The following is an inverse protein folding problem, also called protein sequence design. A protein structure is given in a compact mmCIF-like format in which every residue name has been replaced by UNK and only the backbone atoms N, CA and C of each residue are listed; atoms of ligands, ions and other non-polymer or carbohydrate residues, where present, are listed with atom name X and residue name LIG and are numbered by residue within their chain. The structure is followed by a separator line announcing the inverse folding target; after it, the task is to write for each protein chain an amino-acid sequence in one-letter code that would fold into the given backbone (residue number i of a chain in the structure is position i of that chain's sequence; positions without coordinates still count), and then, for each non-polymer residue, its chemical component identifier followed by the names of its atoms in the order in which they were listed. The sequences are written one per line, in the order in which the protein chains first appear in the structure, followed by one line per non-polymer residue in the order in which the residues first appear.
data_IF_114664478509
#
_entry.id   IF_114664478509
#
_cell.length_a   1.000
_cell.length_b   1.000
_cell.length_c   1.000
_cell.angle_alpha   90.00
_cell.angle_beta   90.00
_cell.angle_gamma   90.00
#
_symmetry.space_group_name_H-M   'P 1'
#
loop_
_entity.id
_entity.type
_entity.pdbx_description
1 polymer ?
#
# COMPACT_ATOMS: atom_id res chain seq x y z
N UNK A 1 9.37 0.70 -3.42
CA UNK A 1 8.69 0.56 -2.29
C UNK A 1 8.93 -0.89 -2.25
N UNK A 2 9.45 -1.37 -1.68
CA UNK A 2 9.27 -3.11 -1.30
C UNK A 2 8.14 -4.03 -0.52
N UNK A 3 7.57 -4.72 -0.96
CA UNK A 3 6.74 -5.45 -0.48
C UNK A 3 7.08 -6.20 0.69
N UNK A 4 8.94 -6.55 1.30
CA UNK A 4 9.15 -6.63 2.18
C UNK A 4 8.69 -6.65 3.36
N UNK A 5 8.27 -7.48 3.88
CA UNK A 5 7.20 -7.90 5.02
C UNK A 5 6.08 -7.22 5.06
N UNK A 6 5.63 -7.01 3.49
CA UNK A 6 4.13 -6.37 3.15
C UNK A 6 3.89 -4.96 3.27
N UNK A 7 5.30 -4.25 3.47
CA UNK A 7 4.99 -2.75 4.40
C UNK A 7 4.79 -1.98 3.37
N UNK A 8 4.94 -2.19 1.95
CA UNK A 8 4.74 -0.63 1.28
C UNK A 8 4.59 0.62 1.53
N UNK A 9 5.74 0.93 2.37
CA UNK A 9 5.90 2.42 2.79
C UNK A 9 7.02 2.60 2.87
N UNK A 10 7.64 3.41 3.11
CA UNK A 10 8.83 3.87 3.35
C UNK A 10 8.79 4.89 4.21
N UNK A 11 9.72 5.05 5.29
CA UNK A 11 10.07 6.06 6.74
C UNK A 11 10.35 7.46 5.47
N UNK A 12 10.07 8.80 6.23
CA UNK A 12 10.23 9.97 5.24
C UNK A 12 12.22 10.03 5.71
N UNK A 13 12.64 9.75 6.03
CA UNK A 13 14.05 9.62 6.02
C UNK A 13 14.51 8.89 5.15
N UNK A 14 14.06 7.38 4.94
CA UNK A 14 14.45 6.63 3.84
C UNK A 14 14.14 7.67 2.44
N UNK A 15 13.21 7.53 1.96
CA UNK A 15 12.60 8.62 1.17
C UNK A 15 13.58 10.02 1.00
N UNK A 16 14.03 10.46 1.65
CA UNK A 16 15.03 11.40 1.89
C UNK A 16 15.90 10.98 1.20
N UNK A 17 16.83 9.47 2.13
CA UNK A 17 18.16 9.20 1.32
C UNK A 17 18.07 8.49 -0.26
N UNK A 18 17.17 8.46 -0.70
CA UNK A 18 16.93 8.37 -1.95
C UNK A 18 17.57 9.57 -3.62
N UNK A 19 17.58 10.87 -2.20
CA UNK A 19 18.00 11.72 -3.52
C UNK A 19 19.27 11.54 -3.76
N UNK A 20 20.23 10.92 -2.96
CA UNK A 20 21.79 10.59 -2.89
C UNK A 20 21.42 9.46 -4.62
N UNK A 21 20.30 8.87 -5.06
CA UNK A 21 20.57 7.74 -5.89
C UNK A 21 20.06 8.61 -7.72
N UNK A 22 19.69 9.99 -7.29
CA UNK A 22 19.49 10.49 -8.45
C UNK A 22 20.25 11.56 -9.42
N UNK A 23 21.27 11.22 -8.92
CA UNK A 23 22.40 11.77 -9.86
C UNK A 23 22.86 12.88 -10.14
N UNK A 24 21.77 13.93 -9.42
CA UNK A 24 21.79 15.32 -9.95
C UNK A 24 22.09 16.09 -8.83
N UNK A 25 23.19 17.01 -9.29
CA UNK A 25 24.49 17.80 -8.19
C UNK A 25 23.51 18.57 -7.06
N UNK A 26 22.75 19.19 -8.04
CA UNK A 26 21.50 20.35 -6.76
C UNK A 26 20.36 19.58 -5.95
N UNK A 27 20.00 18.21 -6.43
CA UNK A 27 19.26 17.42 -5.83
C UNK A 27 19.51 16.87 -4.68
N UNK A 28 19.40 17.82 -3.65
CA UNK A 28 19.75 17.51 -2.34
C UNK A 28 18.30 17.39 -1.56
N UNK A 29 18.62 16.91 -0.28
CA UNK A 29 17.91 17.03 1.16
C UNK A 29 16.24 18.10 0.49
N UNK A 30 16.65 19.50 0.70
CA UNK A 30 15.90 20.17 0.75
C UNK A 30 15.25 20.18 -1.06
N UNK A 31 15.78 19.93 -1.91
CA UNK A 31 14.89 19.76 -3.08
C UNK A 31 14.24 18.56 -3.51
N UNK A 32 14.44 17.16 -2.20
CA UNK A 32 13.53 16.41 -2.48
C UNK A 32 12.66 15.92 -1.49
N UNK A 33 13.08 16.78 -0.57
CA UNK A 33 11.58 16.96 0.53
C UNK A 33 10.56 17.77 -0.12
N UNK A 34 10.95 19.58 -1.01
CA UNK A 34 9.35 19.57 -1.63
C UNK A 34 8.94 19.18 -2.75
N UNK A 35 9.76 17.93 -3.66
CA UNK A 35 9.17 17.12 -4.68
C UNK A 35 8.51 16.07 -3.88
N UNK A 36 8.39 15.35 -2.50
CA UNK A 36 7.95 14.54 -1.82
C UNK A 36 6.61 14.92 -1.59
N UNK A 37 7.01 16.27 -0.60
CA UNK A 37 5.42 17.36 -0.53
C UNK A 37 4.64 17.25 -1.55
N UNK A 38 5.65 17.96 -3.14
CA UNK A 38 4.13 17.74 -4.08
C UNK A 38 4.08 16.94 -4.16
N UNK A 39 4.43 15.51 -4.45
CA UNK A 39 3.97 14.24 -5.03
C UNK A 39 2.83 13.85 -4.33
N UNK A 40 2.92 14.23 -2.75
CA UNK A 40 2.09 13.84 -1.81
C UNK A 40 0.80 14.79 -2.18
N UNK A 41 0.90 16.12 -2.13
CA UNK A 41 -0.10 17.29 -2.77
C UNK A 41 -1.13 16.49 -4.07
N UNK A 42 -0.16 16.04 -4.71
CA UNK A 42 -0.90 15.77 -6.28
C UNK A 42 -1.06 14.43 -6.30
N UNK A 43 -1.31 13.64 -5.25
CA UNK A 43 -2.00 12.04 -5.05
C UNK A 43 -1.09 10.97 -5.92
N UNK A 44 0.64 11.52 -5.65
CA UNK A 44 0.89 10.45 -6.38
C UNK A 44 1.67 9.52 -5.33
N UNK A 45 2.04 10.12 -4.12
CA UNK A 45 2.12 9.85 -2.77
C UNK A 45 0.95 10.03 -1.62
N UNK A 46 1.24 9.35 -0.84
CA UNK A 46 0.25 9.14 0.37
C UNK A 46 0.98 9.69 1.26
N UNK A 47 0.72 10.44 2.42
CA UNK A 47 1.72 10.64 3.56
C UNK A 47 0.81 9.92 4.87
N UNK A 48 1.79 9.26 5.48
CA UNK A 48 0.83 9.02 6.84
C UNK A 48 1.74 8.66 8.05
N UNK A 49 1.52 9.15 9.03
CA UNK A 49 2.62 8.86 10.67
C UNK A 49 4.16 9.14 9.86
N UNK A 50 4.50 9.94 9.21
CA UNK A 50 5.54 10.08 8.79
C UNK A 50 6.66 9.13 7.83
N UNK A 51 5.65 8.14 6.92
CA UNK A 51 5.55 7.26 6.09
C UNK A 51 4.96 7.81 4.83
N UNK A 52 5.46 7.44 3.11
CA UNK A 52 5.07 7.48 2.15
C UNK A 52 4.64 6.25 1.57
N UNK A 53 3.38 6.73 1.09
CA UNK A 53 2.98 5.33 0.28
C UNK A 53 2.54 5.76 -1.30
N UNK A 54 2.19 4.89 -1.88
CA UNK A 54 1.75 5.45 -3.36
C UNK A 54 0.43 5.65 -2.98
N UNK A 55 -0.07 6.77 -3.50
CA UNK A 55 -1.24 7.24 -3.64
C UNK A 55 -2.46 6.82 -4.27
N UNK A 56 -3.26 7.19 -4.40
CA UNK A 56 -4.40 6.59 -5.49
C UNK A 56 -4.03 6.51 -7.07
N UNK A 57 -3.55 8.00 -7.04
CA UNK A 57 -3.30 8.13 -8.45
C UNK A 57 -2.25 7.82 -9.29
N UNK A 58 -1.18 7.28 -8.56
CA UNK A 58 -0.26 6.28 -8.66
C UNK A 58 -0.64 5.09 -8.96
N UNK A 59 -1.55 4.52 -7.99
CA UNK A 59 -1.86 2.87 -8.15
C UNK A 59 -2.71 2.50 -9.74
N UNK A 60 -3.57 3.79 -10.14
CA UNK A 60 -4.26 4.20 -11.02
C UNK A 60 -3.70 3.93 -12.70
N UNK A 61 -2.78 4.99 -12.36
CA UNK A 61 -2.33 5.64 -13.47
C UNK A 61 -0.96 4.48 -14.26
N UNK A 62 -0.59 3.71 -13.01
CA UNK A 62 0.89 2.82 -13.26
C UNK A 62 0.30 1.37 -13.01
N UNK A 63 -0.66 0.99 -12.92
CA UNK A 63 -1.20 0.23 -12.58
C UNK A 63 -0.26 -1.18 -13.33
N UNK A 64 -0.47 -0.78 -14.95
CA UNK A 64 0.16 -1.70 -16.02
C UNK A 64 1.60 -1.90 -15.52
N UNK A 65 2.69 -0.92 -15.51
CA UNK A 65 3.62 -0.52 -15.30
C UNK A 65 4.10 -1.62 -13.96
N UNK A 66 3.46 -1.27 -13.16
CA UNK A 66 3.37 -2.03 -11.74
C UNK A 66 3.14 -3.67 -11.55
N UNK A 67 2.21 -4.03 -12.92
CA UNK A 67 1.98 -5.61 -12.87
C UNK A 67 3.52 -5.99 -13.60
N UNK A 68 3.41 -5.48 -15.02
CA UNK A 68 4.37 -5.81 -15.96
C UNK A 68 5.62 -6.01 -15.33
N UNK A 69 6.62 -5.40 -14.53
CA UNK A 69 7.35 -4.80 -14.35
C UNK A 69 8.14 -5.37 -12.54
N UNK A 70 6.87 -6.00 -11.98
CA UNK A 70 6.98 -6.30 -10.30
C UNK A 70 5.93 -6.89 -9.79
N UNK A 71 5.21 -7.78 -10.79
CA UNK A 71 4.33 -8.87 -10.61
C UNK A 71 4.34 -9.79 -9.27
N UNK A 72 5.99 -10.18 -8.83
CA UNK A 72 5.87 -10.80 -7.71
C UNK A 72 5.94 -9.77 -6.38
N UNK A 73 5.71 -8.65 -6.36
CA UNK A 73 5.80 -7.87 -5.45
C UNK A 73 4.44 -7.30 -5.39
N UNK A 74 3.24 -7.56 -6.07
CA UNK A 74 2.06 -7.12 -5.93
C UNK A 74 0.84 -7.87 -5.54
N UNK A 75 0.55 -7.34 -4.26
CA UNK A 75 -1.07 -7.95 -4.09
C UNK A 75 -1.91 -7.30 -4.38
N UNK A 76 -3.14 -8.42 -5.59
CA UNK A 76 -4.27 -7.83 -5.87
C UNK A 76 -5.52 -8.24 -4.52
N UNK A 77 -6.06 -7.11 -4.57
CA UNK A 77 -7.47 -7.69 -3.79
C UNK A 77 -8.55 -8.28 -4.35
N UNK A 78 -8.64 -9.08 -3.57
CA UNK A 78 -9.80 -10.39 -4.19
C UNK A 78 -11.10 -9.85 -4.73
N UNK A 79 -11.36 -8.55 -3.81
CA UNK A 79 -12.48 -8.20 -4.15
C UNK A 79 -12.64 -7.24 -5.34
N UNK A 80 -12.38 -6.33 -5.53
CA UNK A 80 -12.27 -5.54 -5.99
C UNK A 80 -11.05 -5.41 -7.76
N UNK A 81 -10.41 -6.61 -7.79
CA UNK A 81 -9.11 -6.38 -8.52
C UNK A 81 -8.23 -5.71 -8.57
N UNK A 82 -8.29 -4.48 -7.36
CA UNK A 82 -6.79 -3.79 -8.12
C UNK A 82 -5.91 -4.14 -6.78
N UNK A 83 -4.67 -3.31 -6.78
CA UNK A 83 -3.36 -3.32 -6.38
C UNK A 83 -3.82 -3.05 -4.92
N UNK A 84 -3.61 -3.59 -3.96
CA UNK A 84 -3.52 -3.71 -2.62
C UNK A 84 -2.21 -3.34 -1.82
N UNK A 85 -2.44 -1.93 -1.38
CA UNK A 85 -0.89 -2.20 -1.18
C UNK A 85 -1.26 -1.54 0.51
N UNK A 86 -2.95 -1.77 1.37
CA UNK A 86 -3.17 -1.31 2.87
C UNK A 86 -4.03 -2.54 2.81
N UNK A 87 -4.41 -3.23 4.02
CA UNK A 87 -5.53 -4.13 4.15
C UNK A 87 -4.41 -5.48 5.02
N UNK A 88 -5.58 -6.74 4.34
CA UNK A 88 -5.03 -7.63 5.20
C UNK A 88 -4.83 -9.23 4.02
N UNK A 89 -3.98 -10.36 4.42
CA UNK A 89 -3.73 -11.63 4.00
C UNK A 89 -4.81 -12.41 4.56
N UNK A 90 -5.71 -12.88 4.30
CA UNK A 90 -6.45 -14.23 4.83
C UNK A 90 -5.29 -15.32 5.55
N UNK A 91 -4.88 -15.58 6.18
CA UNK A 91 -4.13 -17.05 7.04
C UNK A 91 -4.56 -17.92 6.23
N UNK A 92 -5.58 -18.19 6.19
CA UNK A 92 -6.03 -19.55 5.30
C UNK A 92 -5.89 -19.60 3.87
N UNK A 93 -6.12 -18.70 3.08
CA UNK A 93 -6.18 -18.98 1.93
C UNK A 93 -5.07 -17.65 1.54
N UNK A 94 -4.09 -16.62 1.58
CA UNK A 94 -3.39 -16.22 1.31
C UNK A 94 -3.92 -15.08 0.36
N UNK A 95 -4.97 -14.96 0.32
CA UNK A 95 -5.87 -13.96 -0.63
C UNK A 95 -6.06 -12.60 0.12
N UNK A 96 -4.99 -11.30 -0.31
CA UNK A 96 -5.28 -9.76 -0.03
C UNK A 96 -6.66 -9.56 -0.28
N UNK A 97 -6.48 -8.65 0.76
CA UNK A 97 -7.83 -7.51 0.62
C UNK A 97 -8.33 -6.54 0.90
N UNK A 98 -8.23 -4.99 0.18
CA UNK A 98 -7.99 -3.54 0.93
C UNK A 98 -8.82 -3.54 2.16
N UNK A 99 -8.14 -2.68 3.41
CA UNK A 99 -8.77 -2.51 4.43
C UNK A 99 -10.03 -1.79 4.00
N UNK A 100 -10.65 -1.08 3.17
CA UNK A 100 -11.63 -0.30 2.45
C UNK A 100 -12.51 -1.56 2.44
N UNK A 101 -12.32 -2.76 1.24
CA UNK A 101 -13.24 -4.22 0.90
C UNK A 101 -14.08 -4.62 2.08
N UNK A 102 -12.40 -4.64 3.26
CA UNK A 102 -12.80 -5.41 4.19
C UNK A 102 -14.11 -4.83 5.32
N UNK A 103 -13.98 -3.44 4.94
CA UNK A 103 -14.90 -2.60 6.02
C UNK A 103 -16.23 -2.90 5.29
N UNK A 104 -16.41 -2.51 4.40
CA UNK A 104 -17.36 -2.57 3.57
C UNK A 104 -18.31 -4.49 3.99
N UNK A 105 -17.44 -5.08 3.61
CA UNK A 105 -17.78 -6.30 3.45
C UNK A 105 -18.75 -6.92 4.66
N UNK A 106 -17.95 -6.87 5.86
CA UNK A 106 -17.69 -6.87 7.23
C UNK A 106 -19.19 -5.93 7.48
N UNK A 107 -19.77 -5.34 6.97
CA UNK A 107 -20.96 -4.14 7.51
C UNK A 107 -21.80 -4.85 6.40
N UNK A 108 -21.84 -4.78 5.75
CA UNK A 108 -22.63 -5.47 4.67
C UNK A 108 -23.13 -7.11 5.06
N UNK A 109 -22.62 -7.71 5.59
CA UNK A 109 -22.90 -9.35 5.91
C UNK A 109 -23.24 -9.55 7.48
N UNK A 110 -22.51 -8.25 8.22
CA UNK A 110 -22.28 -8.80 9.75
C UNK A 110 -21.52 -9.71 9.99
N UNK A 111 -20.46 -9.97 9.05
CA UNK A 111 -19.78 -11.40 9.27
C UNK A 111 -18.17 -11.03 9.12
N UNK A 112 -17.01 -10.99 9.28
CA UNK A 112 -16.01 -10.91 8.76
C UNK A 112 -15.33 -12.41 8.34
N UNK A 113 -16.02 -12.79 7.32
CA UNK A 113 -15.93 -13.96 6.25
C UNK A 113 -14.56 -13.99 5.15
N UNK A 114 -13.61 -14.63 5.23
CA UNK A 114 -13.23 -14.57 3.62
C UNK A 114 -13.77 -15.02 2.47
N UNK A 115 -14.29 -14.50 1.78
CA UNK A 115 -15.30 -15.26 0.36
C UNK A 115 -14.56 -15.68 -0.60
N UNK A 116 -12.98 -15.88 -0.22
CA UNK A 116 -12.71 -16.87 -1.20
C UNK A 116 -12.80 -18.63 -0.92
N UNK A 117 -12.49 -17.84 0.73
CA UNK A 117 -12.41 -19.82 1.50
C UNK A 117 -13.63 -19.69 2.50
N UNK A 118 -14.06 -19.09 2.69
CA UNK A 118 -15.55 -19.07 3.71
C UNK A 118 -14.81 -19.10 5.05
N UNK A 119 -13.55 -18.99 5.49
CA UNK A 119 -12.92 -19.03 7.08
C UNK A 119 -13.15 -17.61 7.69
N UNK A 120 -13.62 -17.23 8.60
CA UNK A 120 -13.28 -15.86 9.43
C UNK A 120 -11.69 -15.46 9.46
N UNK A 121 -11.62 -14.14 8.83
CA UNK A 121 -10.83 -13.33 9.42
C UNK A 121 -10.13 -13.09 10.85
N UNK A 122 -8.75 -13.96 11.26
CA UNK A 122 -8.65 -14.11 12.52
C UNK A 122 -7.57 -12.90 12.31
N UNK A 123 -7.42 -11.79 13.79
CA UNK A 123 -6.65 -10.78 14.47
C UNK A 123 -4.63 -10.98 13.83
N UNK A 124 -4.66 -12.29 13.91
CA UNK A 124 -3.36 -13.33 13.30
C UNK A 124 -3.03 -12.98 11.84
N UNK A 125 -3.99 -12.44 11.30
CA UNK A 125 -3.91 -12.31 9.23
C UNK A 125 -2.70 -11.66 9.12
N UNK A 126 -2.40 -11.47 7.99
CA UNK A 126 -0.91 -10.78 7.83
C UNK A 126 -1.67 -9.64 7.47
N UNK A 127 -0.71 -8.29 8.07
CA UNK A 127 -1.55 -7.20 8.12
C UNK A 127 -0.27 -6.49 6.60
N UNK A 128 -1.05 -5.80 5.38
CA UNK A 128 -0.51 -5.05 4.27
C UNK A 128 -0.66 -3.55 4.41
N UNK A 129 0.54 -3.18 4.79
CA UNK A 129 1.10 -1.35 4.79
C UNK A 129 0.96 -1.17 6.28
N UNK A 130 0.32 -0.08 6.40
CA UNK A 130 -0.04 0.54 7.62
C UNK A 130 -1.63 0.73 7.60
N UNK A 131 -1.91 -0.69 7.90
CA UNK A 131 -3.05 -0.68 8.49
C UNK A 131 -3.77 0.42 9.79
N UNK A 132 -4.54 0.95 9.39
CA UNK A 132 -5.04 2.04 10.82
C UNK A 132 -6.34 1.16 11.20
N UNK A 133 -5.71 0.40 11.93
CA UNK A 133 -6.63 -0.21 13.47
C UNK A 133 -7.67 0.77 13.41
N UNK A 134 -9.06 0.49 12.70
CA UNK A 134 -10.59 1.58 12.95
C UNK A 134 -9.98 1.84 14.17
N UNK A 135 -10.73 3.32 14.73
CA UNK A 135 -11.35 3.51 16.24
C UNK A 135 -12.16 2.39 17.02
#
# INVERSE_FOLDING_TARGET
MTNENNSFSITYHEALRKANEVGVSTFKAKEAQKSLEKFAKEQWLESDKGRFLLGNRALCELRVYLLDFYPEEILDCYVCNNIATKGFICGYCGKAIHTFCHTELSNEKNSSVCLNCNKDYDPTDSVIGLVVSSP
#
